data_IF_445787284496
#
_entry.id   IF_445787284496
#
_cell.length_a   1.000
_cell.length_b   1.000
_cell.length_c   1.000
_cell.angle_alpha   90.00
_cell.angle_beta   90.00
_cell.angle_gamma   90.00
#
_symmetry.space_group_name_H-M   'P 1'
#
loop_
_entity.id
_entity.type
_entity.pdbx_description
1 polymer ?
#
# COMPACT_ATOMS: atom_id res chain seq x y z
N UNK A 1 -22.56 11.28 -3.48
CA UNK A 1 -21.45 12.15 -3.87
C UNK A 1 -21.66 10.89 -5.82
N UNK A 2 -21.04 12.33 -6.29
CA UNK A 2 -20.74 11.72 -7.62
C UNK A 2 -19.11 11.86 -7.98
N UNK A 3 -18.49 11.08 -9.05
CA UNK A 3 -17.36 11.66 -9.80
C UNK A 3 -17.18 12.89 -9.98
N UNK A 4 -18.32 14.03 -10.05
CA UNK A 4 -17.83 15.44 -10.31
C UNK A 4 -17.77 15.97 -9.25
N UNK A 5 -18.43 15.57 -8.59
CA UNK A 5 -18.24 16.57 -6.87
C UNK A 5 -16.90 15.93 -5.92
N UNK A 6 -16.27 14.77 -5.92
CA UNK A 6 -15.48 14.10 -5.13
C UNK A 6 -13.87 14.90 -6.31
N UNK A 7 -14.08 15.09 -7.27
CA UNK A 7 -13.11 15.82 -8.26
C UNK A 7 -12.79 17.68 -7.68
N UNK A 8 -13.84 17.93 -7.33
CA UNK A 8 -14.04 19.32 -6.67
C UNK A 8 -13.57 19.46 -4.96
N UNK A 9 -13.83 18.66 -4.12
CA UNK A 9 -13.43 18.38 -3.04
C UNK A 9 -11.83 18.31 -2.07
N UNK A 10 -11.55 19.27 -1.44
CA UNK A 10 -10.39 19.05 -1.12
C UNK A 10 -10.26 18.01 0.29
N UNK A 11 -9.69 17.55 0.67
CA UNK A 11 -8.81 16.40 1.88
C UNK A 11 -9.69 16.96 3.49
N UNK A 12 -9.36 18.42 3.72
CA UNK A 12 -11.01 18.82 4.79
C UNK A 12 -11.71 19.08 4.87
N UNK A 13 -12.02 19.08 3.48
CA UNK A 13 -14.01 19.44 2.92
C UNK A 13 -14.05 17.78 3.40
N UNK A 14 -13.18 16.56 2.53
CA UNK A 14 -13.86 15.49 2.57
C UNK A 14 -13.83 14.93 3.99
N UNK A 15 -12.64 14.77 4.90
CA UNK A 15 -13.05 14.79 6.37
C UNK A 15 -14.19 15.01 7.13
N UNK A 16 -14.45 16.45 7.00
CA UNK A 16 -15.28 17.23 7.34
C UNK A 16 -16.75 16.68 7.49
N UNK A 17 -17.01 16.37 5.50
CA UNK A 17 -18.15 15.50 5.18
C UNK A 17 -18.53 14.41 6.23
N UNK A 18 -17.77 13.78 6.93
CA UNK A 18 -17.66 12.42 7.22
C UNK A 18 -18.58 11.78 6.34
N UNK A 19 -19.58 10.76 7.23
CA UNK A 19 -19.94 9.56 6.03
C UNK A 19 -20.78 10.48 5.07
N UNK A 20 -21.12 9.69 3.34
CA UNK A 20 -22.06 10.12 2.52
C UNK A 20 -21.98 8.80 1.96
N UNK A 21 -23.59 9.28 1.09
CA UNK A 21 -23.90 8.47 0.15
C UNK A 21 -23.44 8.73 -0.94
N UNK A 22 -22.80 7.55 -1.69
CA UNK A 22 -21.95 7.84 -2.83
C UNK A 22 -23.06 6.77 -3.70
N UNK A 23 -22.96 7.54 -5.34
CA UNK A 23 -23.50 7.02 -6.37
C UNK A 23 -23.34 5.44 -6.83
N UNK A 24 -21.83 4.58 -6.30
CA UNK A 24 -21.97 3.12 -6.03
C UNK A 24 -22.61 2.48 -5.79
N UNK A 25 -24.08 2.94 -4.69
CA UNK A 25 -25.14 2.89 -3.97
C UNK A 25 -24.63 2.29 -2.56
N UNK A 26 -23.32 3.00 -2.23
CA UNK A 26 -22.75 2.88 -0.62
C UNK A 26 -22.64 3.99 0.08
N UNK A 27 -22.79 3.68 1.25
CA UNK A 27 -22.40 5.27 2.31
C UNK A 27 -20.53 4.79 2.34
N UNK A 28 -19.85 5.73 2.06
CA UNK A 28 -18.71 5.85 2.41
C UNK A 28 -18.35 7.16 3.77
N UNK A 29 -17.26 6.26 4.55
CA UNK A 29 -16.55 6.97 5.64
C UNK A 29 -15.56 7.16 5.56
N UNK A 30 -14.77 7.85 6.30
CA UNK A 30 -12.91 8.28 6.03
C UNK A 30 -12.13 7.79 6.95
N UNK A 31 -12.75 7.28 8.19
CA UNK A 31 -12.61 6.12 8.88
C UNK A 31 -11.18 7.22 9.69
N UNK A 32 -11.02 8.11 9.34
CA UNK A 32 -10.24 9.55 10.15
C UNK A 32 -11.00 10.34 10.65
N UNK A 33 -10.74 10.99 11.55
CA UNK A 33 -11.24 12.31 12.35
C UNK A 33 -11.27 13.64 11.93
N UNK A 34 -9.28 13.37 11.71
CA UNK A 34 -8.25 14.78 11.72
C UNK A 34 -7.55 14.18 10.74
N UNK A 35 -6.92 15.28 9.95
CA UNK A 35 -5.62 15.21 9.16
C UNK A 35 -5.27 16.51 9.15
N UNK A 36 -3.99 16.90 9.55
CA UNK A 36 -3.25 18.20 9.38
C UNK A 36 -2.16 17.97 9.00
N UNK A 37 -1.90 18.93 7.75
CA UNK A 37 -0.63 18.98 6.95
C UNK A 37 -0.37 19.97 6.56
N UNK A 38 0.34 20.50 7.96
CA UNK A 38 0.59 22.07 7.58
C UNK A 38 2.36 22.01 8.75
N UNK A 39 2.96 23.52 8.57
CA UNK A 39 4.31 24.13 9.04
C UNK A 39 3.63 24.08 10.61
N UNK A 40 4.27 23.66 11.89
CA UNK A 40 4.29 23.79 13.16
C UNK A 40 2.79 22.93 13.52
N UNK A 41 2.38 21.47 12.57
CA UNK A 41 1.29 21.01 13.08
C UNK A 41 0.88 19.96 13.90
N UNK A 42 2.53 20.05 15.08
CA UNK A 42 2.31 19.30 16.13
C UNK A 42 1.96 20.54 17.19
N UNK A 43 1.30 21.18 16.83
CA UNK A 43 1.30 22.48 18.13
C UNK A 43 -0.33 21.99 18.18
N UNK A 44 -1.12 21.35 16.90
CA UNK A 44 -2.20 21.21 17.23
C UNK A 44 -2.43 19.91 18.49
N UNK A 45 -1.81 19.54 18.68
CA UNK A 45 -2.15 18.01 19.85
C UNK A 45 -2.73 18.18 21.06
N UNK A 46 -2.35 19.76 22.07
CA UNK A 46 -3.19 20.15 22.99
C UNK A 46 -4.72 19.93 22.69
N UNK A 47 -5.03 20.86 21.89
CA UNK A 47 -6.60 20.87 20.64
C UNK A 47 -7.44 19.43 20.55
N UNK A 48 -6.53 18.52 19.86
CA UNK A 48 -6.78 17.49 19.49
C UNK A 48 -7.13 16.50 20.78
N UNK A 49 -6.04 16.18 22.23
CA UNK A 49 -6.53 15.64 23.25
C UNK A 49 -7.48 16.39 23.93
N UNK A 50 -7.73 17.71 23.83
CA UNK A 50 -8.72 18.26 24.39
C UNK A 50 -10.64 17.83 23.99
N UNK A 51 -10.34 17.47 22.41
CA UNK A 51 -11.28 16.91 21.53
C UNK A 51 -11.58 15.46 22.09
N UNK A 52 -10.99 14.72 22.39
CA UNK A 52 -10.78 13.40 22.42
C UNK A 52 -11.19 13.46 24.47
N UNK A 53 -11.01 14.23 24.93
CA UNK A 53 -11.11 13.87 26.45
C UNK A 53 -9.94 13.51 27.05
N UNK A 54 -8.94 13.20 26.39
CA UNK A 54 -7.91 12.37 26.42
C UNK A 54 -6.98 13.22 27.42
N UNK A 55 -6.18 13.19 28.77
CA UNK A 55 -5.29 14.31 29.77
C UNK A 55 -3.72 13.34 30.09
N UNK A 56 -3.25 12.45 29.82
CA UNK A 56 -2.19 11.60 29.94
C UNK A 56 -2.05 10.29 28.36
N UNK A 57 -1.09 11.42 27.89
CA UNK A 57 -0.96 10.30 26.16
C UNK A 57 0.19 9.62 26.67
N UNK A 58 0.32 8.44 26.08
CA UNK A 58 1.16 6.99 25.98
C UNK A 58 1.97 7.49 24.41
N UNK A 59 3.04 7.62 24.48
CA UNK A 59 3.89 8.18 23.33
C UNK A 59 4.56 7.12 22.96
N UNK A 60 4.66 6.18 21.65
CA UNK A 60 5.49 5.43 21.25
C UNK A 60 6.02 5.86 20.24
N UNK A 61 7.27 5.66 20.11
CA UNK A 61 8.27 5.78 18.90
C UNK A 61 9.90 4.97 18.98
N UNK A 62 10.23 4.82 17.51
CA UNK A 62 11.11 4.48 17.43
C UNK A 62 12.46 5.46 17.98
N UNK A 63 13.65 4.74 18.03
CA UNK A 63 14.87 5.51 18.22
C UNK A 63 15.00 6.98 17.56
N UNK A 64 14.89 6.62 16.29
CA UNK A 64 15.82 6.97 15.08
C UNK A 64 14.54 8.28 14.98
N UNK A 65 12.87 7.95 15.16
CA UNK A 65 11.58 8.40 14.52
C UNK A 65 11.41 9.44 16.08
N UNK A 66 12.02 9.39 17.79
CA UNK A 66 11.87 10.17 18.70
C UNK A 66 13.20 11.37 18.17
N UNK A 67 14.07 10.74 17.56
CA UNK A 67 15.41 11.96 17.47
C UNK A 67 14.76 12.67 16.69
N UNK A 68 13.77 12.88 15.57
CA UNK A 68 13.23 13.73 14.22
C UNK A 68 12.41 14.23 14.50
N UNK A 69 11.43 13.97 16.19
CA UNK A 69 9.89 14.87 16.66
C UNK A 69 9.78 14.44 17.71
N UNK A 70 10.66 13.80 18.77
CA UNK A 70 10.36 13.42 19.97
C UNK A 70 10.21 14.84 20.91
N UNK A 71 11.37 15.42 20.55
CA UNK A 71 11.56 16.89 21.29
C UNK A 71 10.52 17.46 21.06
N UNK A 72 10.27 18.08 19.87
CA UNK A 72 8.76 19.11 19.64
C UNK A 72 7.46 18.02 20.06
N UNK A 73 7.17 17.12 19.96
CA UNK A 73 6.08 16.46 20.63
C UNK A 73 6.00 16.89 22.07
N UNK A 74 7.35 16.06 22.84
CA UNK A 74 7.44 16.77 24.39
C UNK A 74 7.04 18.00 24.58
N UNK A 75 7.45 18.94 24.30
CA UNK A 75 8.13 20.16 24.71
C UNK A 75 6.51 21.14 24.64
N UNK A 76 5.97 20.18 23.13
CA UNK A 76 4.56 20.93 23.13
C UNK A 76 3.43 20.57 24.22
N UNK A 77 3.37 19.06 24.70
CA UNK A 77 2.94 18.50 25.87
C UNK A 77 3.09 19.43 26.73
N UNK A 78 4.60 19.45 27.53
CA UNK A 78 5.02 20.18 28.80
C UNK A 78 4.52 21.43 28.51
N UNK A 79 4.83 22.53 27.80
CA UNK A 79 4.51 23.75 27.51
C UNK A 79 2.72 23.56 27.83
N UNK A 80 2.02 23.01 27.78
CA UNK A 80 0.67 23.21 28.11
C UNK A 80 0.28 22.05 29.07
N UNK A 81 1.05 21.62 30.09
CA UNK A 81 1.16 21.44 31.35
C UNK A 81 -0.21 19.73 31.16
N UNK A 82 0.45 18.91 29.85
CA UNK A 82 0.04 17.55 29.81
C UNK A 82 0.81 16.54 29.75
N UNK A 83 1.18 16.03 30.98
CA UNK A 83 1.70 14.76 31.54
C UNK A 83 1.48 13.92 30.42
N UNK A 84 2.37 12.92 30.51
CA UNK A 84 2.54 12.01 29.65
C UNK A 84 3.42 10.79 29.97
N UNK A 85 3.61 9.27 29.49
CA UNK A 85 4.42 7.88 29.78
C UNK A 85 5.04 8.04 27.83
N UNK A 86 5.95 7.38 28.09
CA UNK A 86 6.64 6.96 27.17
C UNK A 86 7.02 5.71 26.43
N UNK A 87 7.52 5.06 25.83
CA UNK A 87 8.22 4.08 25.06
C UNK A 87 9.17 4.31 24.05
N UNK A 88 10.54 4.14 23.93
CA UNK A 88 11.05 4.42 22.58
C UNK A 88 11.85 3.39 22.41
N UNK A 89 11.59 2.40 21.59
CA UNK A 89 12.46 1.25 21.07
C UNK A 89 14.00 1.29 21.24
N UNK A 90 14.08 0.43 22.27
CA UNK A 90 15.70 0.62 21.73
C UNK A 90 16.58 0.05 21.07
N UNK A 91 16.17 -1.00 20.01
CA UNK A 91 16.13 -0.95 18.16
C UNK A 91 16.00 0.00 17.63
N UNK A 92 17.20 -0.40 16.46
CA UNK A 92 17.35 0.55 14.94
C UNK A 92 17.57 -0.67 14.22
N UNK A 93 16.69 -0.51 12.90
CA UNK A 93 15.54 -0.35 12.41
C UNK A 93 14.51 -1.07 13.87
N UNK A 94 13.39 -0.44 13.78
CA UNK A 94 12.50 -1.53 14.49
C UNK A 94 11.55 -2.28 13.36
N UNK A 95 11.23 -3.15 13.59
CA UNK A 95 10.55 -4.05 12.50
C UNK A 95 8.96 -4.43 12.58
N UNK A 96 8.12 -4.79 12.23
CA UNK A 96 6.92 -4.63 12.40
C UNK A 96 6.41 -6.24 12.93
N UNK A 97 6.92 -6.39 13.89
CA UNK A 97 7.15 -8.32 14.48
C UNK A 97 5.85 -8.46 15.42
N UNK A 98 5.69 -9.73 15.80
CA UNK A 98 4.88 -9.39 17.24
C UNK A 98 5.83 -9.07 18.10
N UNK A 99 7.20 -9.35 17.97
CA UNK A 99 8.16 -8.85 19.54
C UNK A 99 7.95 -7.15 19.63
N UNK A 100 7.91 -6.70 18.85
CA UNK A 100 7.41 -5.00 18.79
C UNK A 100 6.22 -4.67 19.60
N UNK A 101 5.16 -5.64 19.11
CA UNK A 101 3.66 -5.57 19.49
C UNK A 101 3.60 -5.73 21.16
N UNK A 102 3.90 -6.96 21.11
CA UNK A 102 4.52 -7.60 22.16
C UNK A 102 4.68 -6.52 23.49
N UNK A 103 6.49 -5.60 23.07
CA UNK A 103 7.34 -5.10 23.93
C UNK A 103 6.33 -3.33 24.03
N UNK A 104 5.97 -3.10 22.78
CA UNK A 104 5.20 -1.50 23.27
C UNK A 104 3.77 -1.90 24.24
N UNK A 105 3.38 -3.31 24.48
CA UNK A 105 2.46 -3.55 25.20
C UNK A 105 2.53 -3.94 26.27
N UNK A 106 3.52 -4.41 26.65
CA UNK A 106 4.49 -4.65 28.35
C UNK A 106 4.90 -3.70 28.79
N UNK A 107 5.79 -2.47 27.53
CA UNK A 107 5.38 -0.82 28.06
C UNK A 107 4.43 -0.16 28.61
N UNK A 108 3.14 -0.22 28.23
CA UNK A 108 2.23 0.40 28.12
C UNK A 108 2.09 0.85 29.43
N UNK A 109 1.68 2.33 29.83
CA UNK A 109 1.15 2.13 31.05
C UNK A 109 -0.34 2.86 31.56
N UNK A 110 -1.18 1.83 31.93
CA UNK A 110 -2.48 1.69 32.14
C UNK A 110 -2.96 2.96 32.78
N UNK A 111 -2.24 4.12 32.90
CA UNK A 111 -2.98 5.09 33.76
C UNK A 111 -2.78 6.27 32.69
N UNK A 112 -2.60 5.77 30.93
CA UNK A 112 -2.85 6.80 29.94
C UNK A 112 -4.09 6.70 29.35
N UNK A 113 -4.54 7.75 28.93
CA UNK A 113 -5.92 7.78 27.98
C UNK A 113 -6.11 8.16 26.78
N UNK A 114 -4.78 7.92 26.08
CA UNK A 114 -4.84 7.94 24.30
C UNK A 114 -3.25 7.45 24.23
N UNK A 115 -3.25 7.28 22.84
CA UNK A 115 -1.69 6.72 22.12
C UNK A 115 -1.76 8.04 21.28
N UNK A 116 0.04 8.06 21.38
CA UNK A 116 0.74 9.06 20.83
C UNK A 116 1.50 8.47 19.17
N UNK A 117 1.60 7.95 18.60
CA UNK A 117 2.31 7.55 17.71
C UNK A 117 3.04 8.23 17.26
N UNK A 118 4.62 8.64 17.05
CA UNK A 118 5.88 9.31 16.64
C UNK A 118 6.75 8.34 15.89
N UNK A 119 5.99 8.05 14.47
CA UNK A 119 7.13 7.68 13.20
C UNK A 119 6.40 7.97 12.03
N UNK A 120 6.76 6.79 11.31
CA UNK A 120 6.28 6.23 10.05
C UNK A 120 5.52 4.92 10.09
N UNK A 121 5.96 4.06 8.61
CA UNK A 121 4.84 2.77 9.13
C UNK A 121 4.83 1.78 9.83
N UNK A 122 6.07 0.96 10.31
CA UNK A 122 6.35 0.68 11.77
C UNK A 122 5.49 1.07 12.80
N UNK A 123 5.62 1.88 13.27
CA UNK A 123 5.24 2.81 14.66
C UNK A 123 3.84 3.48 14.46
N UNK A 124 3.28 3.58 13.43
CA UNK A 124 2.14 3.62 13.10
C UNK A 124 1.05 2.23 13.50
N UNK A 125 1.54 1.52 12.58
CA UNK A 125 1.56 -0.20 12.35
C UNK A 125 0.98 -0.43 14.36
N UNK A 126 2.08 -0.51 14.49
CA UNK A 126 2.50 -0.69 15.98
C UNK A 126 1.35 -0.52 17.22
N UNK A 127 1.08 0.77 16.90
CA UNK A 127 0.49 1.83 17.34
C UNK A 127 -1.34 1.38 17.34
N UNK A 128 -1.07 1.35 16.11
CA UNK A 128 -3.04 0.50 15.75
C UNK A 128 -3.25 -0.59 16.23
N UNK A 129 -2.30 -1.26 16.67
CA UNK A 129 -2.56 -2.77 17.11
C UNK A 129 -2.56 -2.49 18.95
N UNK A 130 -1.72 -1.48 19.25
CA UNK A 130 -1.99 -1.17 21.02
C UNK A 130 -3.10 -0.56 20.99
N UNK A 131 -3.63 0.35 20.01
CA UNK A 131 -4.93 1.10 20.13
C UNK A 131 -6.20 0.14 20.07
N UNK A 132 -6.11 -0.60 19.15
CA UNK A 132 -7.07 -1.86 19.24
C UNK A 132 -7.44 -2.73 20.19
N UNK A 133 -6.07 -2.98 21.32
CA UNK A 133 -5.98 -3.59 22.30
C UNK A 133 -6.59 -3.34 23.61
N UNK A 134 -6.17 -1.94 23.74
CA UNK A 134 -6.54 -0.96 24.99
C UNK A 134 -7.91 -0.24 24.39
N UNK A 135 -8.13 -1.02 23.09
CA UNK A 135 -9.50 0.29 23.28
C UNK A 135 -9.68 2.09 22.79
N UNK A 136 -8.49 2.55 23.34
CA UNK A 136 -7.77 4.29 23.95
C UNK A 136 -7.47 4.79 21.87
N UNK A 137 -8.14 5.80 21.76
CA UNK A 137 -7.49 6.93 20.48
C UNK A 137 -6.57 6.64 20.03
N UNK A 138 -6.19 6.43 19.00
CA UNK A 138 -4.66 6.68 18.36
C UNK A 138 -4.67 8.37 17.70
N UNK A 139 -3.75 8.75 17.29
CA UNK A 139 -2.82 9.88 17.20
C UNK A 139 -1.64 9.10 16.54
N UNK A 140 -1.50 10.01 14.94
CA UNK A 140 0.02 9.36 14.36
C UNK A 140 0.67 10.85 14.07
N UNK A 141 1.88 11.04 14.59
CA UNK A 141 2.29 12.52 14.23
C UNK A 141 3.86 11.58 13.50
N UNK A 142 3.33 12.17 12.15
CA UNK A 142 3.95 11.12 11.28
C UNK A 142 5.46 11.88 10.76
N UNK A 143 6.28 11.06 10.76
CA UNK A 143 8.05 11.53 11.07
C UNK A 143 8.42 11.29 8.84
N UNK A 144 7.59 10.84 8.37
CA UNK A 144 8.38 10.52 7.15
C UNK A 144 6.49 10.45 6.27
N UNK A 145 6.15 10.49 4.83
CA UNK A 145 5.63 10.56 4.26
C UNK A 145 6.04 9.40 3.18
N UNK A 146 5.52 8.10 3.74
CA UNK A 146 6.62 7.15 3.40
C UNK A 146 5.88 5.74 2.43
N UNK A 147 4.61 5.77 2.86
CA UNK A 147 3.39 4.32 2.46
C UNK A 147 1.97 5.18 2.93
N UNK A 148 1.38 4.31 2.40
CA UNK A 148 -0.57 4.76 2.55
C UNK A 148 -1.03 4.39 3.66
N UNK A 149 -0.49 3.41 5.11
CA UNK A 149 -1.22 2.91 5.71
C UNK A 149 -1.74 3.83 7.43
N UNK A 150 -1.19 5.02 7.24
CA UNK A 150 -1.90 5.74 8.03
C UNK A 150 -2.80 5.78 8.60
N UNK A 151 -3.83 5.84 7.91
CA UNK A 151 -5.43 5.73 8.06
C UNK A 151 -5.89 4.53 7.54
N UNK A 152 -5.78 2.87 7.17
CA UNK A 152 -5.72 2.66 6.83
C UNK A 152 -6.64 1.76 8.15
N UNK A 153 -7.61 0.65 8.00
CA UNK A 153 -7.91 -0.11 9.34
C UNK A 153 -7.18 -1.49 9.67
N UNK A 154 -6.20 -1.22 8.70
CA UNK A 154 -4.95 -2.84 8.89
C UNK A 154 -3.55 -2.33 9.30
N UNK A 155 -3.29 -3.38 9.78
CA UNK A 155 -1.65 -3.15 9.88
C UNK A 155 -0.70 -4.56 9.59
N UNK A 156 0.22 -3.59 8.65
CA UNK A 156 1.21 -4.98 8.44
C UNK A 156 2.12 -5.08 8.54
N UNK A 157 1.72 -6.45 9.08
CA UNK A 157 2.61 -7.28 11.06
C UNK A 157 3.67 -8.39 9.97
N UNK A 158 4.96 -8.49 10.22
CA UNK A 158 5.45 -10.09 10.19
C UNK A 158 4.83 -11.05 11.70
N UNK A 159 3.95 -12.16 10.86
CA UNK A 159 4.05 -13.19 12.17
C UNK A 159 4.28 -14.24 12.05
N UNK A 160 4.81 -15.22 13.12
CA UNK A 160 5.22 -16.43 12.47
C UNK A 160 6.49 -16.31 11.11
N UNK A 161 7.13 -15.55 10.73
CA UNK A 161 8.23 -15.62 9.71
C UNK A 161 6.96 -15.55 8.28
N UNK A 162 5.91 -15.00 8.42
CA UNK A 162 4.88 -14.51 7.61
C UNK A 162 4.63 -12.86 7.60
N UNK A 163 4.53 -12.83 6.17
CA UNK A 163 3.85 -10.91 5.89
C UNK A 163 2.22 -11.37 5.75
N UNK A 164 1.38 -10.85 7.09
CA UNK A 164 0.30 -10.35 6.93
C UNK A 164 -0.24 -9.24 7.30
N UNK A 165 -1.82 -9.38 6.91
CA UNK A 165 -2.14 -7.86 7.40
C UNK A 165 -3.44 -8.18 8.46
N UNK A 166 -3.05 -7.50 9.53
CA UNK A 166 -4.10 -7.91 10.39
C UNK A 166 -4.91 -6.80 10.55
N UNK A 167 -6.67 -7.29 11.17
CA UNK A 167 -7.44 -5.74 11.15
C UNK A 167 -6.71 -5.38 12.56
N UNK A 168 -6.65 -3.90 12.82
CA UNK A 168 -6.40 -2.93 13.64
C UNK A 168 -8.01 -1.91 13.56
N UNK A 169 -7.43 -0.19 14.44
CA UNK A 169 -7.93 0.31 14.37
C UNK A 169 -7.22 1.40 13.78
N UNK A 170 -8.11 2.44 12.85
CA UNK A 170 -7.41 3.52 11.89
C UNK A 170 -7.01 4.70 12.89
N UNK A 171 -6.13 5.63 12.58
CA UNK A 171 -5.75 6.70 13.04
C UNK A 171 -7.03 7.38 13.28
N UNK A 172 -7.06 7.95 15.03
CA UNK A 172 -8.27 9.03 14.54
C UNK A 172 -7.75 10.35 14.13
N UNK A 173 -6.38 10.75 14.17
CA UNK A 173 -5.83 11.72 13.65
C UNK A 173 -4.83 11.49 13.24
N UNK A 174 -3.90 12.01 11.87
CA UNK A 174 -2.82 12.07 11.49
C UNK A 174 -2.27 13.85 11.58
N UNK A 175 -1.17 13.87 11.80
CA UNK A 175 -0.08 15.50 12.56
C UNK A 175 0.48 14.70 11.48
N UNK A 176 0.74 15.75 10.06
CA UNK A 176 1.89 15.59 9.24
C UNK A 176 2.65 17.40 9.63
N UNK A 177 3.05 17.28 10.64
CA UNK A 177 4.16 18.38 10.26
C UNK A 177 5.26 18.99 9.48
N UNK A 178 4.99 19.66 8.50
CA UNK A 178 6.19 19.81 7.39
C UNK A 178 7.51 20.32 7.69
N UNK A 179 7.65 20.86 8.86
CA UNK A 179 8.68 21.22 9.73
C UNK A 179 9.89 19.88 9.85
N UNK A 180 8.79 19.15 10.19
CA UNK A 180 9.46 17.62 10.37
C UNK A 180 9.61 16.72 9.14
N UNK A 181 8.67 16.67 8.27
CA UNK A 181 8.03 15.67 6.91
C UNK A 181 9.22 16.04 6.21
N UNK A 182 9.73 17.50 5.93
CA UNK A 182 10.35 17.91 5.08
C UNK A 182 12.09 17.81 5.27
N UNK A 183 12.02 17.25 6.75
CA UNK A 183 13.85 16.71 7.20
C UNK A 183 14.06 15.26 6.87
N UNK A 184 12.73 14.43 6.74
CA UNK A 184 12.66 12.52 6.77
C UNK A 184 13.82 12.76 5.48
N UNK A 185 14.48 11.17 5.76
CA UNK A 185 15.40 10.73 4.65
C UNK A 185 15.25 11.04 3.46
N UNK A 186 15.59 11.42 2.46
CA UNK A 186 15.41 11.11 1.46
C UNK A 186 14.84 9.99 0.56
N UNK A 187 15.16 8.68 0.96
CA UNK A 187 14.37 7.31 0.66
C UNK A 187 13.31 6.84 0.92
N UNK A 188 12.79 7.83 2.12
CA UNK A 188 11.83 7.70 2.51
C UNK A 188 10.28 8.52 2.28
N UNK A 189 10.99 9.73 1.68
CA UNK A 189 10.36 10.92 0.49
C UNK A 189 9.52 10.14 -0.66
N UNK A 190 11.05 9.82 -1.34
CA UNK A 190 10.70 9.08 -2.79
C UNK A 190 9.81 7.36 -2.33
N UNK A 191 10.24 6.95 -1.02
CA UNK A 191 9.52 5.89 -0.74
C UNK A 191 7.89 6.12 -1.20
N UNK A 192 7.32 7.20 -1.10
CA UNK A 192 6.20 7.36 -0.75
C UNK A 192 5.88 8.20 -2.00
N UNK A 193 6.56 8.47 -2.81
CA UNK A 193 6.19 8.64 -4.40
C UNK A 193 5.71 7.28 -4.85
N UNK A 194 6.74 6.39 -4.55
CA UNK A 194 6.56 5.37 -4.83
C UNK A 194 5.59 4.24 -4.56
N UNK A 195 4.78 4.64 -3.55
CA UNK A 195 3.50 4.16 -2.99
C UNK A 195 2.60 4.61 -3.59
N UNK A 196 2.22 6.07 -4.38
CA UNK A 196 1.52 6.94 -5.01
C UNK A 196 1.67 5.94 -6.47
N UNK A 197 2.98 5.92 -7.10
CA UNK A 197 2.62 5.37 -8.49
C UNK A 197 2.33 3.78 -8.07
N UNK A 198 2.11 3.11 -7.38
CA UNK A 198 1.58 1.86 -7.57
C UNK A 198 -0.34 2.11 -7.90
N UNK A 199 -0.80 3.08 -7.53
CA UNK A 199 -2.01 3.94 -7.98
C UNK A 199 -2.06 3.84 -9.26
N UNK A 200 -1.14 4.38 -10.11
CA UNK A 200 -1.22 4.21 -11.66
C UNK A 200 -2.19 3.32 -11.91
N UNK A 201 -1.57 1.35 -11.52
CA UNK A 201 -1.75 0.02 -12.04
C UNK A 201 -3.05 -0.57 -10.99
N UNK A 202 -2.91 0.08 -9.61
CA UNK A 202 -4.19 -0.55 -8.73
C UNK A 202 -5.51 -0.41 -9.46
N UNK A 203 -5.41 1.27 -9.94
CA UNK A 203 -6.80 1.19 -9.95
C UNK A 203 -7.46 0.48 -11.03
N UNK A 204 -6.44 0.55 -12.51
CA UNK A 204 -6.92 -0.18 -13.41
C UNK A 204 -6.96 -1.78 -13.42
N UNK A 205 -6.37 -2.37 -12.38
CA UNK A 205 -6.63 -3.85 -11.86
C UNK A 205 -7.81 -3.69 -11.34
N UNK A 206 -8.17 -2.75 -10.66
CA UNK A 206 -9.77 -3.20 -9.68
C UNK A 206 -10.94 -3.06 -10.40
N UNK A 207 -10.49 -2.18 -12.10
CA UNK A 207 -11.44 -2.13 -13.13
C UNK A 207 -11.61 -3.51 -13.87
N UNK A 208 -10.55 -4.16 -13.76
CA UNK A 208 -10.29 -5.41 -14.66
C UNK A 208 -10.70 -6.20 -13.94
N UNK A 209 -10.47 -6.13 -12.48
CA UNK A 209 -11.36 -7.55 -12.38
C UNK A 209 -12.76 -7.79 -11.82
N UNK A 210 -13.50 -6.23 -11.95
CA UNK A 210 -15.12 -5.48 -11.84
C UNK A 210 -15.47 -6.06 -13.43
N UNK A 211 -14.55 -5.85 -14.43
CA UNK A 211 -15.44 -6.61 -15.75
C UNK A 211 -15.13 -7.97 -15.77
N UNK A 212 -13.83 -8.55 -14.85
CA UNK A 212 -13.79 -10.11 -15.21
C UNK A 212 -14.39 -11.27 -14.86
N UNK A 213 -14.34 -10.28 -12.83
CA UNK A 213 -14.89 -11.64 -11.67
C UNK A 213 -15.75 -11.11 -11.46
N UNK A 214 -16.55 -9.82 -11.64
CA UNK A 214 -17.47 -8.97 -11.24
C UNK A 214 -17.36 -8.21 -9.97
N UNK A 215 -15.93 -8.24 -9.42
CA UNK A 215 -15.77 -7.33 -7.97
C UNK A 215 -16.24 -6.00 -8.02
N UNK A 216 -16.93 -5.76 -6.70
CA UNK A 216 -17.34 -4.47 -6.50
C UNK A 216 -16.02 -3.12 -6.89
N UNK A 217 -16.55 -2.58 -7.67
CA UNK A 217 -16.04 -1.42 -8.02
C UNK A 217 -16.36 0.16 -8.20
N UNK A 218 -15.75 0.89 -7.50
CA UNK A 218 -16.44 2.84 -6.85
C UNK A 218 -15.92 3.68 -7.65
N UNK A 219 -16.35 4.32 -8.92
CA UNK A 219 -15.85 4.99 -9.88
C UNK A 219 -15.79 6.27 -8.93
N UNK A 220 -16.16 6.64 -8.05
CA UNK A 220 -15.82 8.09 -6.97
C UNK A 220 -14.57 7.60 -6.11
N UNK A 221 -14.67 6.32 -5.78
CA UNK A 221 -13.36 6.23 -4.70
C UNK A 221 -12.11 6.54 -5.87
N UNK A 222 -12.50 5.65 -7.07
CA UNK A 222 -11.13 5.57 -8.26
C UNK A 222 -10.88 7.26 -8.50
N UNK A 223 -11.62 8.01 -8.73
CA UNK A 223 -11.56 9.09 -9.26
C UNK A 223 -10.77 10.13 -8.35
N UNK A 224 -11.21 10.29 -6.93
CA UNK A 224 -10.25 9.97 -5.48
C UNK A 224 -8.65 10.66 -5.60
N UNK A 225 -8.70 9.06 -5.77
CA UNK A 225 -7.33 8.69 -5.67
C UNK A 225 -7.01 8.70 -7.10
N UNK A 226 -7.17 8.98 -8.25
CA UNK A 226 -6.51 9.60 -9.97
C UNK A 226 -6.33 10.57 -9.41
N UNK A 227 -7.27 11.77 -8.83
CA UNK A 227 -6.61 12.82 -8.45
C UNK A 227 -5.67 13.36 -7.52
N UNK A 228 -5.79 12.18 -6.47
CA UNK A 228 -4.26 12.42 -5.72
C UNK A 228 -3.13 11.94 -6.00
N UNK A 229 -2.72 10.78 -7.15
CA UNK A 229 -1.46 10.84 -7.86
C UNK A 229 -1.62 11.42 -8.97
N UNK A 230 -2.73 12.41 -9.61
CA UNK A 230 -1.98 13.21 -10.59
C UNK A 230 -1.67 14.71 -9.50
N UNK A 231 -2.02 14.83 -8.81
CA UNK A 231 -1.41 15.83 -7.73
C UNK A 231 -0.09 15.59 -7.24
N UNK A 232 0.58 14.62 -6.77
CA UNK A 232 1.56 13.74 -5.97
C UNK A 232 2.47 13.93 -7.65
N UNK A 233 2.17 13.37 -8.96
CA UNK A 233 3.12 13.37 -9.94
C UNK A 233 3.27 14.97 -10.31
N UNK A 234 2.31 15.81 -10.23
CA UNK A 234 2.73 16.98 -10.90
C UNK A 234 3.84 18.17 -9.84
N UNK A 235 3.68 17.13 -8.68
CA UNK A 235 5.09 18.15 -7.54
C UNK A 235 6.32 17.21 -7.36
N UNK A 236 6.26 16.26 -7.97
CA UNK A 236 7.79 15.37 -8.09
C UNK A 236 8.91 16.50 -8.01
N UNK A 237 9.36 17.15 -9.04
CA UNK A 237 10.30 18.34 -9.17
C UNK A 237 10.59 18.78 -7.99
N UNK A 238 9.58 19.34 -7.09
CA UNK A 238 10.00 20.15 -5.33
C UNK A 238 10.65 18.65 -4.90
N UNK A 239 10.67 17.56 -4.65
CA UNK A 239 10.75 16.77 -4.14
C UNK A 239 11.75 16.76 -3.75
N UNK A 240 13.36 16.63 -4.37
CA UNK A 240 14.57 16.61 -4.46
C UNK A 240 14.80 17.85 -3.49
N UNK A 241 14.33 19.08 -3.66
CA UNK A 241 14.54 19.96 -3.14
C UNK A 241 13.65 20.25 -1.59
N UNK A 242 12.77 19.21 -1.50
CA UNK A 242 12.45 19.24 0.00
C UNK A 242 11.44 20.86 -0.09
N UNK A 243 10.63 20.68 -0.77
CA UNK A 243 10.28 21.58 -0.83
C UNK A 243 8.62 21.38 0.14
N UNK A 244 8.00 22.20 0.73
CA UNK A 244 7.10 22.09 1.82
C UNK A 244 5.54 21.92 0.57
N UNK A 245 5.49 22.23 -0.39
CA UNK A 245 4.29 21.63 -1.35
C UNK A 245 4.49 20.18 -2.07
N UNK A 246 5.35 19.96 -2.07
CA UNK A 246 5.83 18.68 -2.77
C UNK A 246 5.89 17.85 -1.74
N UNK A 247 6.51 17.66 -0.88
CA UNK A 247 6.30 17.07 0.54
C UNK A 247 5.15 17.01 0.98
N UNK A 248 3.96 17.94 1.15
CA UNK A 248 2.34 17.96 1.64
C UNK A 248 1.56 17.06 0.43
N UNK A 249 1.88 17.35 -0.83
CA UNK A 249 0.84 16.45 -1.86
C UNK A 249 1.60 15.17 -1.53
N UNK A 250 2.56 14.23 -1.56
CA UNK A 250 2.95 13.21 -1.16
C UNK A 250 2.20 12.66 -0.15
N UNK A 251 2.83 13.72 1.07
CA UNK A 251 1.52 13.14 2.67
C UNK A 251 0.14 12.74 2.39
N UNK A 252 -0.34 14.09 1.85
CA UNK A 252 -2.11 13.85 1.39
C UNK A 252 -2.28 12.94 0.39
N UNK A 253 -1.60 12.68 -0.65
CA UNK A 253 -1.98 11.63 -1.47
C UNK A 253 -2.18 9.89 -1.16
N UNK A 254 -1.08 9.56 0.44
CA UNK A 254 -0.92 8.68 1.04
C UNK A 254 -1.83 8.77 1.99
N UNK A 255 -2.63 9.85 2.37
CA UNK A 255 -3.75 9.60 3.86
C UNK A 255 -4.99 9.37 2.36
N UNK A 256 -4.86 10.35 1.42
CA UNK A 256 -6.13 9.70 0.24
C UNK A 256 -6.45 8.42 -0.06
N UNK A 257 -5.24 7.64 -0.53
CA UNK A 257 -4.84 6.56 -0.45
C UNK A 257 -5.63 5.55 0.97
N UNK A 258 -5.40 5.78 1.88
CA UNK A 258 -6.05 5.26 2.83
C UNK A 258 -7.22 5.45 3.52
N UNK A 259 -7.50 6.67 2.72
CA UNK A 259 -9.40 6.87 3.01
C UNK A 259 -10.09 6.52 1.76
N UNK A 260 -9.48 6.13 0.76
CA UNK A 260 -10.03 5.22 -0.50
C UNK A 260 -10.09 3.41 -0.17
N UNK A 261 -8.87 3.10 0.76
CA UNK A 261 -9.53 1.60 1.22
C UNK A 261 -10.29 1.92 2.02
N UNK A 262 -10.56 2.54 2.90
CA UNK A 262 -11.81 2.51 3.85
C UNK A 262 -13.24 2.48 3.00
N UNK A 263 -12.98 3.49 2.21
CA UNK A 263 -14.12 3.80 1.34
C UNK A 263 -14.45 2.17 0.47
N UNK A 264 -13.52 1.16 0.27
CA UNK A 264 -13.82 0.01 -0.71
C UNK A 264 -13.63 -1.21 -0.16
N UNK A 265 -13.66 -0.94 1.67
CA UNK A 265 -13.69 -1.59 2.58
C UNK A 265 -12.67 -2.86 2.28
N UNK A 266 -11.70 -2.98 1.04
CA UNK A 266 -10.38 -3.64 0.66
C UNK A 266 -9.28 -3.02 0.46
N UNK A 267 -8.24 -3.26 0.05
CA UNK A 267 -6.89 -2.54 -0.63
C UNK A 267 -6.96 -2.30 -2.22
N UNK A 268 -7.89 -2.73 -2.49
CA UNK A 268 -8.03 -2.70 -4.18
C UNK A 268 -7.70 -1.00 -4.29
N UNK A 269 -8.40 0.09 -4.43
CA UNK A 269 -8.11 1.49 -4.82
C UNK A 269 -6.43 1.84 -4.36
N UNK A 270 -5.42 0.90 -3.67
CA UNK A 270 -4.39 1.20 -3.16
C UNK A 270 -3.55 0.10 -3.84
N UNK A 271 -3.94 -1.15 -4.35
CA UNK A 271 -2.87 -2.52 -4.45
C UNK A 271 -3.79 -3.72 -5.30
N UNK A 272 -2.38 -3.92 -6.27
CA UNK A 272 -2.29 -4.50 -7.19
C UNK A 272 -1.57 -5.28 -7.58
N UNK A 273 -0.87 -5.67 -8.35
CA UNK A 273 -0.12 -6.88 -9.26
C UNK A 273 1.61 -6.11 -8.63
N UNK A 274 1.21 -5.00 -8.39
CA UNK A 274 2.68 -4.37 -8.39
C UNK A 274 2.94 -4.33 -6.74
N UNK A 275 2.02 -4.45 -5.61
CA UNK A 275 2.05 -4.84 -4.83
C UNK A 275 2.72 -6.46 -4.19
N UNK A 276 1.92 -6.75 -5.12
CA UNK A 276 2.02 -8.25 -5.24
C UNK A 276 3.53 -8.77 -5.33
N UNK A 277 4.25 -7.60 -6.21
CA UNK A 277 6.34 -7.81 -6.09
C UNK A 277 6.53 -7.89 -5.06
N UNK A 278 6.18 -6.59 -4.32
CA UNK A 278 6.67 -6.53 -2.99
C UNK A 278 6.22 -7.04 -1.95
N UNK A 279 4.92 -7.76 -1.93
CA UNK A 279 4.95 -9.07 -0.77
C UNK A 279 6.05 -10.21 -1.12
N UNK A 280 6.14 -10.72 -2.10
CA UNK A 280 7.46 -12.07 -2.46
C UNK A 280 8.36 -11.40 -2.04
N UNK A 281 8.83 -10.00 -2.27
CA UNK A 281 10.32 -9.74 -2.21
C UNK A 281 10.51 -9.75 -0.78
N UNK A 282 9.07 -8.82 0.10
CA UNK A 282 9.33 -9.00 1.71
C UNK A 282 9.60 -10.43 2.55
N UNK A 283 8.68 -11.83 1.85
CA UNK A 283 8.78 -12.80 2.31
C UNK A 283 9.55 -13.30 2.18
N UNK A 284 10.70 -12.93 0.56
CA UNK A 284 11.65 -13.69 0.60
C UNK A 284 12.76 -13.06 1.56
N UNK A 285 13.06 -11.95 1.95
CA UNK A 285 13.81 -11.22 3.00
C UNK A 285 13.56 -11.56 4.42
N UNK A 286 12.56 -11.94 4.83
CA UNK A 286 12.54 -12.97 5.76
C UNK A 286 12.70 -14.47 5.79
N UNK A 287 12.97 -14.92 4.82
CA UNK A 287 13.26 -16.61 4.24
C UNK A 287 14.68 -16.62 4.02
N UNK A 288 14.98 -16.01 3.79
CA UNK A 288 16.61 -16.52 2.78
C UNK A 288 17.56 -14.85 3.14
N UNK A 289 19.13 -15.22 3.47
CA UNK A 289 20.25 -14.09 3.87
C UNK A 289 20.33 -13.33 2.77
N UNK A 290 19.85 -13.50 1.33
CA UNK A 290 20.35 -13.41 -0.19
C UNK A 290 19.42 -11.99 -0.40
N UNK A 291 18.60 -12.44 0.13
CA UNK A 291 17.49 -11.31 0.20
C UNK A 291 17.51 -9.99 0.52
N UNK A 292 17.20 -8.99 0.11
CA UNK A 292 17.28 -7.65 1.22
C UNK A 292 15.91 -7.23 1.55
N UNK A 293 15.85 -6.41 2.31
CA UNK A 293 14.78 -5.81 3.23
C UNK A 293 14.87 -3.91 2.51
N UNK A 294 13.84 -4.02 1.69
CA UNK A 294 13.02 -2.41 1.27
C UNK A 294 12.22 -1.63 1.97
N UNK A 295 12.35 -0.31 1.37
CA UNK A 295 11.19 0.57 2.16
C UNK A 295 9.75 -0.11 0.84
N UNK A 296 8.63 -0.07 1.74
CA UNK A 296 7.40 -0.93 0.93
C UNK A 296 7.51 0.13 -0.14
N UNK A 297 7.16 1.21 -0.61
CA UNK A 297 7.10 2.18 -1.57
C UNK A 297 8.04 2.17 -2.36
N UNK A 298 9.48 1.88 -2.01
CA UNK A 298 10.29 1.09 -3.32
C UNK A 298 9.85 -0.05 -3.98
N UNK A 299 9.91 -0.69 -3.78
CA UNK A 299 9.24 -1.78 -4.03
C UNK A 299 8.07 -2.01 -4.77
N UNK A 300 6.75 -1.06 -4.02
CA UNK A 300 5.93 -1.13 -4.94
C UNK A 300 5.70 0.09 -6.01
N UNK A 301 6.98 0.84 -6.50
CA UNK A 301 7.33 1.47 -7.17
C UNK A 301 8.03 0.85 -8.22
N UNK A 302 8.97 -0.05 -8.10
CA UNK A 302 9.55 -0.82 -8.71
C UNK A 302 8.11 -2.10 -9.31
N UNK A 303 7.50 -2.77 -8.26
CA UNK A 303 6.37 -3.15 -9.20
C UNK A 303 5.56 -2.74 -10.08
N UNK A 304 5.26 -1.44 -10.15
CA UNK A 304 4.42 -0.56 -10.88
C UNK A 304 5.14 -0.68 -12.64
N UNK A 305 6.68 0.10 -12.41
CA UNK A 305 7.04 -0.44 -13.06
C UNK A 305 6.99 -1.30 -14.17
N UNK A 306 7.53 -2.69 -13.78
CA UNK A 306 7.18 -3.76 -13.90
C UNK A 306 5.74 -4.56 -14.68
N UNK A 307 4.88 -4.26 -14.18
CA UNK A 307 3.83 -3.89 -14.49
C UNK A 307 3.30 -3.22 -15.73
N UNK A 308 3.65 -1.71 -15.93
CA UNK A 308 3.59 -0.83 -16.70
C UNK A 308 4.09 -2.46 -17.74
N UNK A 309 5.26 -2.19 -17.91
CA UNK A 309 6.18 -3.30 -18.97
C UNK A 309 5.07 -4.13 -19.69
N UNK A 310 4.66 -5.05 -18.08
CA UNK A 310 4.09 -6.16 -18.67
C UNK A 310 2.58 -6.08 -19.40
N UNK A 311 1.82 -4.47 -19.29
CA UNK A 311 0.59 -4.65 -20.08
C UNK A 311 1.01 -3.99 -21.57
N UNK A 312 2.19 -2.95 -21.39
CA UNK A 312 2.71 -2.33 -22.93
C UNK A 312 3.04 -3.98 -23.45
N UNK A 313 3.53 -4.96 -22.97
CA UNK A 313 3.92 -6.03 -23.83
C UNK A 313 2.74 -6.75 -24.27
N UNK A 314 1.51 -7.27 -23.20
CA UNK A 314 0.33 -7.92 -24.33
C UNK A 314 -0.27 -6.58 -25.35
N UNK A 315 -0.13 -5.52 -25.25
CA UNK A 315 -0.75 -4.52 -26.30
C UNK A 315 -0.30 -4.19 -27.23
N UNK A 316 1.51 -4.52 -27.83
CA UNK A 316 1.94 -4.11 -28.29
C UNK A 316 2.21 -5.40 -29.30
N UNK A 317 2.38 -7.16 -28.46
CA UNK A 317 2.38 -7.92 -29.69
C UNK A 317 0.92 -8.54 -29.83
N UNK A 318 -0.27 -7.22 -29.55
CA UNK A 318 -1.37 -7.45 -30.15
C UNK A 318 -2.18 -8.68 -29.76
N UNK A 319 -1.70 -9.60 -28.47
CA UNK A 319 -2.63 -10.43 -27.92
C UNK A 319 -4.33 -10.99 -28.71
N UNK A 320 -4.20 -11.29 -28.71
CA UNK A 320 -5.82 -12.11 -28.60
C UNK A 320 -6.12 -13.13 -28.12
N UNK A 321 -7.11 -12.95 -26.97
CA UNK A 321 -7.70 -14.83 -26.65
C UNK A 321 -7.76 -15.44 -27.47
N UNK A 322 -7.49 -16.65 -27.65
CA UNK A 322 -6.96 -18.07 -28.12
C UNK A 322 -7.83 -19.43 -27.27
N UNK A 323 -8.68 -19.55 -26.91
CA UNK A 323 -9.65 -20.31 -26.45
C UNK A 323 -9.44 -21.78 -26.41
N UNK A 324 -8.63 -22.52 -27.11
CA UNK A 324 -8.22 -23.51 -27.42
C UNK A 324 -6.62 -23.83 -27.11
N UNK A 325 -6.08 -22.62 -27.01
CA UNK A 325 -4.91 -22.39 -26.26
C UNK A 325 -4.94 -22.29 -24.77
N UNK A 326 -5.67 -21.44 -24.74
CA UNK A 326 -5.92 -21.46 -23.34
C UNK A 326 -6.30 -22.74 -22.54
N UNK A 327 -7.48 -23.51 -23.08
CA UNK A 327 -8.33 -24.37 -22.41
C UNK A 327 -6.97 -25.71 -22.08
N UNK A 328 -6.00 -25.64 -23.19
CA UNK A 328 -4.99 -26.62 -23.43
C UNK A 328 -3.76 -26.62 -22.43
N UNK A 329 -3.87 -24.87 -22.63
CA UNK A 329 -2.97 -24.71 -20.94
C UNK A 329 -3.22 -24.87 -19.84
N UNK A 330 -4.01 -24.88 -19.31
CA UNK A 330 -4.81 -24.99 -18.11
C UNK A 330 -4.74 -26.49 -18.01
N UNK A 331 -5.34 -27.60 -18.66
CA UNK A 331 -5.32 -28.79 -18.69
C UNK A 331 -3.83 -29.46 -18.75
N UNK A 332 -3.11 -29.11 -19.01
CA UNK A 332 -1.44 -29.56 -18.81
C UNK A 332 -0.44 -28.79 -17.73
N UNK A 333 -1.31 -27.66 -17.15
CA UNK A 333 -0.79 -27.08 -16.16
C UNK A 333 -0.58 -28.07 -15.06
N UNK A 334 0.60 -28.64 -14.43
CA UNK A 334 1.03 -29.23 -12.94
C UNK A 334 1.01 -28.53 -11.97
N UNK A 335 0.19 -28.50 -11.06
CA UNK A 335 -0.25 -28.02 -9.88
C UNK A 335 0.81 -28.24 -8.53
N UNK A 336 1.60 -29.13 -9.32
CA UNK A 336 2.24 -29.78 -7.61
C UNK A 336 3.74 -29.59 -8.09
N UNK A 337 4.14 -29.35 -9.86
CA UNK A 337 5.38 -28.66 -10.09
C UNK A 337 5.17 -26.99 -9.69
N UNK A 338 4.32 -26.33 -9.60
CA UNK A 338 3.75 -25.29 -9.79
C UNK A 338 4.09 -24.90 -8.08
N UNK A 339 3.53 -25.54 -7.27
CA UNK A 339 3.90 -25.53 -5.31
C UNK A 339 5.33 -25.40 -5.55
N UNK A 340 6.04 -26.76 -6.15
CA UNK A 340 7.27 -26.59 -5.61
C UNK A 340 8.21 -25.71 -6.40
N UNK A 341 7.98 -25.09 -7.21
CA UNK A 341 8.63 -23.65 -7.16
C UNK A 341 8.01 -22.25 -6.51
N UNK A 342 7.24 -22.61 -5.83
CA UNK A 342 6.84 -21.57 -5.02
C UNK A 342 7.34 -21.59 -4.02
N UNK A 343 7.60 -22.86 -3.29
CA UNK A 343 8.28 -23.27 -1.86
C UNK A 343 10.05 -23.19 -2.24
N UNK A 344 10.57 -23.36 -3.47
CA UNK A 344 11.78 -22.83 -3.80
C UNK A 344 12.12 -21.58 -3.65
N UNK A 345 11.23 -20.93 -4.17
CA UNK A 345 11.52 -19.64 -4.35
C UNK A 345 11.04 -18.92 -2.80
N UNK A 346 10.23 -18.73 -2.66
CA UNK A 346 9.58 -17.79 -1.55
C UNK A 346 10.19 -18.45 0.00
N UNK A 347 10.01 -19.55 -0.12
CA UNK A 347 10.51 -20.46 1.11
C UNK A 347 9.02 -20.81 1.96
N UNK A 348 8.77 -20.47 3.52
CA UNK A 348 7.89 -20.74 4.37
C UNK A 348 6.74 -19.91 4.16
N UNK A 349 6.73 -18.58 3.32
CA UNK A 349 5.71 -18.12 3.04
C UNK A 349 4.85 -19.13 1.62
N UNK A 350 5.83 -19.71 0.93
CA UNK A 350 4.47 -20.05 0.24
C UNK A 350 3.19 -20.98 0.50
N UNK A 351 3.80 -21.89 1.49
CA UNK A 351 2.24 -22.77 1.83
C UNK A 351 1.16 -21.82 2.38
N UNK A 352 1.38 -20.65 2.72
CA UNK A 352 -0.09 -19.33 3.14
C UNK A 352 -0.40 -19.05 1.44
N UNK A 353 0.08 -19.22 0.76
CA UNK A 353 -0.02 -18.67 -0.62
C UNK A 353 -1.23 -20.38 -1.47
N UNK A 354 -0.45 -21.65 -0.97
CA UNK A 354 -0.77 -22.77 -1.38
C UNK A 354 -2.16 -22.55 -0.72
N UNK A 355 -2.11 -22.55 0.38
CA UNK A 355 -3.64 -22.63 1.40
C UNK A 355 -4.55 -21.46 0.69
N UNK A 356 -4.02 -20.29 0.21
CA UNK A 356 -5.07 -19.53 -0.18
C UNK A 356 -5.10 -19.99 -1.47
N UNK A 357 -4.73 -20.60 -2.40
CA UNK A 357 -4.98 -21.10 -3.85
C UNK A 357 -6.00 -22.10 -3.47
N UNK A 358 -5.63 -23.27 -2.66
CA UNK A 358 -6.31 -24.09 -2.27
C UNK A 358 -7.99 -23.62 -1.70
N UNK A 359 -8.27 -22.72 -1.02
CA UNK A 359 -9.58 -22.10 -0.38
C UNK A 359 -9.71 -20.94 -1.45
N UNK A 360 -9.66 -20.45 -2.29
CA UNK A 360 -10.10 -19.87 -3.20
C UNK A 360 -10.63 -20.79 -4.74
N UNK A 361 -9.81 -21.69 -4.61
CA UNK A 361 -10.19 -23.30 -6.10
C UNK A 361 -9.42 -21.91 -7.24
N UNK A 362 -8.45 -21.12 -6.83
CA UNK A 362 -7.83 -20.64 -7.72
C UNK A 362 -7.64 -21.48 -9.43
N UNK A 363 -7.57 -22.92 -8.84
CA UNK A 363 -6.88 -23.76 -10.24
C UNK A 363 -8.36 -24.77 -11.04
N UNK A 364 -9.34 -24.22 -10.39
CA UNK A 364 -10.14 -24.80 -11.00
C UNK A 364 -10.56 -24.61 -12.26
N UNK A 365 -10.87 -25.52 -13.26
CA UNK A 365 -10.82 -25.58 -14.87
C UNK A 365 -12.34 -24.80 -14.61
N UNK A 366 -12.85 -25.35 -14.09
CA UNK A 366 -14.74 -24.90 -14.60
C UNK A 366 -14.85 -23.42 -14.39
N UNK A 367 -14.13 -22.93 -13.44
CA UNK A 367 -13.92 -21.37 -12.86
C UNK A 367 -13.21 -21.26 -14.11
N UNK A 368 -11.86 -21.35 -14.22
CA UNK A 368 -11.10 -21.19 -15.54
C UNK A 368 -12.15 -20.56 -16.43
N UNK A 369 -12.86 -21.59 -17.03
CA UNK A 369 -13.40 -21.78 -18.22
C UNK A 369 -14.59 -20.58 -18.55
N UNK A 370 -15.07 -20.62 -17.20
CA UNK A 370 -16.13 -19.11 -17.05
C UNK A 370 -15.40 -17.92 -17.35
N UNK A 371 -13.94 -17.70 -16.95
CA UNK A 371 -13.38 -16.36 -16.83
C UNK A 371 -13.26 -16.36 -18.11
N UNK A 372 -12.65 -17.29 -18.76
CA UNK A 372 -12.19 -17.63 -20.09
C UNK A 372 -13.59 -16.78 -21.02
N UNK A 373 -14.89 -17.46 -21.35
CA UNK A 373 -15.41 -17.15 -21.94
C UNK A 373 -15.85 -15.23 -21.50
N UNK A 374 -15.84 -14.83 -20.44
CA UNK A 374 -16.17 -13.32 -19.98
C UNK A 374 -14.95 -12.39 -20.64
N UNK A 375 -13.53 -13.19 -20.56
CA UNK A 375 -12.46 -12.19 -20.99
C UNK A 375 -12.77 -12.42 -22.54
N UNK A 376 -13.02 -13.66 -23.34
CA UNK A 376 -13.37 -13.38 -24.51
C UNK A 376 -14.34 -12.46 -25.52
N UNK A 377 -15.31 -12.51 -24.74
CA UNK A 377 -16.59 -11.94 -24.91
C UNK A 377 -16.18 -9.80 -24.80
N UNK A 378 -15.68 -10.12 -23.76
CA UNK A 378 -15.03 -8.46 -23.24
C UNK A 378 -13.90 -7.69 -22.99
N UNK A 379 -13.35 -8.91 -24.74
CA UNK A 379 -11.69 -8.22 -24.92
C UNK A 379 -11.75 -6.49 -25.19
N UNK A 380 -12.22 -6.27 -25.91
CA UNK A 380 -12.35 -4.99 -26.39
C UNK A 380 -12.17 -4.22 -25.25
N UNK A 381 -13.05 -4.28 -24.42
CA UNK A 381 -13.29 -3.32 -22.76
C UNK A 381 -12.00 -3.65 -21.72
N UNK A 382 -11.74 -4.89 -21.69
CA UNK A 382 -10.80 -5.12 -21.14
C UNK A 382 -8.84 -4.61 -21.47
N UNK A 383 -9.09 -4.64 -22.64
CA UNK A 383 -8.14 -3.77 -23.45
C UNK A 383 -7.88 -2.46 -23.67
N UNK A 384 -9.41 -1.43 -24.21
CA UNK A 384 -9.77 -0.27 -23.73
C UNK A 384 -9.00 0.29 -22.25
N UNK A 385 -9.64 -0.55 -21.14
CA UNK A 385 -8.83 -0.27 -19.64
C UNK A 385 -7.23 -0.22 -19.74
N UNK A 386 -7.06 -0.90 -19.99
CA UNK A 386 -4.96 -1.57 -20.22
C UNK A 386 -4.66 -0.03 -20.88
N UNK A 387 -4.91 0.11 -22.35
CA UNK A 387 -4.72 1.26 -22.99
C UNK A 387 -4.39 2.55 -22.15
N UNK A 388 -5.50 2.76 -20.72
CA UNK A 388 -5.34 4.11 -20.40
C UNK A 388 -4.02 4.21 -19.48
N UNK A 389 -3.34 3.39 -19.19
CA UNK A 389 -1.80 3.45 -18.65
C UNK A 389 -1.08 3.85 -19.47
N UNK A 390 -0.73 4.78 -18.60
CA UNK A 390 0.97 5.27 -19.23
C UNK A 390 2.20 4.80 -19.84
N UNK A 391 2.50 4.94 -20.65
CA UNK A 391 4.14 4.77 -21.21
C UNK A 391 4.86 3.86 -20.02
N UNK A 392 5.65 2.75 -19.75
CA UNK A 392 6.62 2.60 -19.16
C UNK A 392 8.11 3.45 -18.90
N UNK A 393 7.71 3.42 -20.29
CA UNK A 393 9.09 4.93 -20.28
C UNK A 393 8.74 6.03 -19.77
N UNK A 394 7.58 6.53 -19.69
CA UNK A 394 7.14 8.01 -19.25
C UNK A 394 7.62 7.83 -17.72
N UNK A 395 6.57 6.63 -16.88
CA UNK A 395 7.21 6.13 -15.51
C UNK A 395 8.35 6.00 -15.27
N UNK A 396 9.22 5.34 -15.92
CA UNK A 396 10.79 5.63 -15.37
C UNK A 396 11.54 6.66 -15.55
N UNK A 397 11.10 7.66 -16.65
CA UNK A 397 11.81 8.89 -16.33
C UNK A 397 11.45 10.01 -15.60
N UNK A 398 10.38 9.78 -15.15
CA UNK A 398 9.56 10.21 -13.75
C UNK A 398 10.22 9.95 -12.49
N UNK A 399 10.62 8.59 -12.72
CA UNK A 399 11.29 7.65 -11.40
C UNK A 399 12.85 7.90 -11.01
N UNK A 400 13.77 8.39 -12.49
CA UNK A 400 15.14 8.73 -12.63
C UNK A 400 14.87 10.04 -12.30
N UNK A 401 14.11 11.22 -12.17
CA UNK A 401 14.18 12.60 -12.32
C UNK A 401 13.96 12.94 -10.58
N UNK A 402 14.09 11.85 -9.82
CA UNK A 402 13.69 12.03 -8.20
C UNK A 402 14.86 11.43 -7.74
N UNK A 403 15.72 10.34 -8.67
CA UNK A 403 16.75 9.94 -7.84
C UNK A 403 15.58 8.35 -7.07
N UNK A 404 14.54 7.89 -8.13
CA UNK A 404 14.31 6.56 -7.51
C UNK A 404 14.80 5.74 -8.42
N UNK A 405 15.02 4.23 -7.79
CA UNK A 405 15.29 3.39 -8.47
C UNK A 405 14.66 2.95 -9.58
N UNK A 406 15.45 1.94 -10.40
CA UNK A 406 14.21 1.84 -11.85
C UNK A 406 14.76 0.39 -12.20
N UNK A 407 15.43 -0.22 -11.55
CA UNK A 407 15.97 -1.68 -11.44
C UNK A 407 15.75 -2.76 -9.77
N UNK A 408 15.26 -3.79 -9.70
CA UNK A 408 14.94 -4.69 -8.37
C UNK A 408 16.54 -4.75 -8.62
N UNK A 409 17.46 -4.96 -9.70
CA UNK A 409 19.40 -4.43 -8.66
C UNK A 409 19.22 -4.03 -7.47
N UNK A 410 18.77 -2.84 -7.47
CA UNK A 410 18.97 -1.80 -5.96
C UNK A 410 18.67 -3.25 -5.00
N UNK A 411 17.59 -4.14 -4.96
CA UNK A 411 17.41 -4.95 -3.90
C UNK A 411 17.63 -6.63 -3.94
N UNK A 412 18.46 -6.35 -4.79
CA UNK A 412 19.04 -8.18 -4.87
C UNK A 412 18.42 -9.06 -6.19
N UNK A 413 17.44 -8.13 -6.76
CA UNK A 413 16.89 -9.10 -8.12
C UNK A 413 17.84 -8.80 -9.43
N UNK A 414 18.12 -10.03 -9.70
CA UNK A 414 18.80 -10.02 -11.45
C UNK A 414 16.99 -10.50 -12.11
N UNK A 415 17.46 -9.99 -13.18
CA UNK A 415 16.13 -10.21 -14.38
C UNK A 415 15.74 -11.54 -14.18
N UNK A 416 15.96 -12.58 -13.85
CA UNK A 416 15.49 -14.10 -13.40
C UNK A 416 14.86 -14.12 -12.33
N UNK A 417 14.94 -13.15 -11.58
CA UNK A 417 14.63 -13.32 -10.14
C UNK A 417 13.04 -12.39 -10.20
N UNK A 418 13.38 -11.02 -11.06
CA UNK A 418 12.67 -10.31 -11.41
C UNK A 418 10.82 -11.32 -12.65
N UNK A 419 11.45 -11.77 -13.20
CA UNK A 419 10.50 -12.55 -14.09
C UNK A 419 9.90 -14.15 -13.22
N UNK A 420 10.54 -14.56 -12.09
CA UNK A 420 10.07 -15.48 -11.02
C UNK A 420 9.02 -14.85 -10.40
N UNK A 421 9.20 -13.88 -9.68
CA UNK A 421 8.28 -12.92 -8.86
C UNK A 421 7.24 -12.74 -9.73
N UNK A 422 7.33 -11.91 -10.62
CA UNK A 422 6.20 -11.82 -12.00
C UNK A 422 5.81 -12.81 -11.55
N UNK A 423 5.73 -14.17 -12.31
CA UNK A 423 5.12 -15.04 -12.79
C UNK A 423 4.12 -15.17 -11.53
N UNK A 424 4.78 -15.59 -10.04
CA UNK A 424 4.26 -15.71 -9.03
C UNK A 424 3.02 -15.07 -7.85
N UNK A 425 3.36 -13.54 -8.78
CA UNK A 425 2.38 -12.61 -8.21
C UNK A 425 0.61 -13.29 -8.81
N UNK A 426 0.93 -13.79 -9.06
CA UNK A 426 -1.01 -14.57 -9.35
C UNK A 426 -1.02 -15.48 -7.78
N UNK A 427 -0.57 -15.60 -7.25
CA UNK A 427 -1.10 -16.59 -6.48
C UNK A 427 -0.86 -15.82 -4.98
N UNK A 428 -0.57 -14.81 -4.75
CA UNK A 428 -0.42 -13.86 -3.42
C UNK A 428 -1.49 -13.69 -2.58
N UNK A 429 -2.42 -13.21 -3.01
CA UNK A 429 -4.38 -13.62 -2.40
C UNK A 429 -4.91 -13.37 -3.00
N UNK A 430 -6.42 -13.50 -2.43
CA UNK A 430 -7.18 -13.38 -3.66
C UNK A 430 -8.03 -12.47 -4.87
N UNK A 431 -7.29 -11.26 -4.86
CA UNK A 431 -7.47 -10.67 -5.34
C UNK A 431 -7.29 -10.81 -7.21
N UNK A 432 -8.28 -10.64 -8.58
CA UNK A 432 -7.59 -10.65 -9.60
C UNK A 432 -6.93 -9.75 -9.97
N UNK A 433 -5.64 -10.07 -10.54
CA UNK A 433 -4.68 -9.26 -10.98
C UNK A 433 -4.00 -9.53 -12.30
N UNK A 434 -3.37 -9.00 -13.08
CA UNK A 434 -3.08 -8.77 -14.44
C UNK A 434 -2.08 -10.25 -14.93
N UNK A 435 -1.48 -11.23 -13.83
CA UNK A 435 -0.64 -11.88 -14.04
C UNK A 435 -1.79 -13.30 -14.03
N UNK A 436 -3.09 -13.33 -13.12
CA UNK A 436 -4.06 -14.28 -13.40
C UNK A 436 -4.29 -13.79 -15.14
N UNK A 437 -5.04 -12.57 -15.32
CA UNK A 437 -5.34 -12.53 -16.53
C UNK A 437 -4.25 -13.38 -17.89
N UNK A 438 -2.96 -13.17 -17.95
CA UNK A 438 -2.29 -13.64 -18.53
C UNK A 438 -2.48 -15.17 -18.32
N UNK A 439 -1.88 -15.82 -17.12
CA UNK A 439 -2.56 -17.15 -16.95
C UNK A 439 -3.77 -17.53 -17.48
N UNK A 440 -4.69 -16.82 -17.29
CA UNK A 440 -6.27 -17.16 -17.89
C UNK A 440 -6.22 -17.54 -19.51
N UNK A 441 -5.25 -16.73 -19.85
CA UNK A 441 -4.83 -16.46 -21.70
C UNK A 441 -4.40 -17.71 -22.40
N UNK A 442 -3.19 -18.38 -21.07
CA UNK A 442 -2.03 -18.98 -20.78
C UNK A 442 -0.86 -18.42 -21.83
N UNK A 443 -0.46 -17.62 -21.38
CA UNK A 443 -0.02 -16.47 -22.15
C UNK A 443 1.37 -16.07 -21.19
N UNK A 444 0.92 -16.14 -19.68
CA UNK A 444 2.24 -15.56 -18.62
C UNK A 444 3.35 -15.81 -18.99
N UNK A 445 4.13 -17.26 -19.58
CA UNK A 445 5.53 -17.29 -19.39
C UNK A 445 5.82 -16.14 -20.57
N UNK A 446 5.08 -15.90 -21.94
CA UNK A 446 5.25 -15.40 -22.88
C UNK A 446 5.82 -13.46 -22.68
N UNK A 447 4.56 -13.23 -21.72
CA UNK A 447 4.69 -11.67 -21.48
C UNK A 447 5.70 -11.83 -20.28
N UNK A 448 6.23 -12.79 -19.21
CA UNK A 448 7.63 -12.77 -18.58
C UNK A 448 8.42 -12.40 -19.50
N UNK A 449 8.83 -12.83 -20.88
CA UNK A 449 9.92 -12.65 -21.09
C UNK A 449 10.14 -10.85 -21.91
N UNK A 450 9.82 -10.13 -21.71
CA UNK A 450 9.84 -8.40 -21.51
C UNK A 450 10.82 -8.37 -20.59
N UNK A 451 11.15 -9.17 -19.46
CA UNK A 451 12.06 -8.82 -18.54
C UNK A 451 13.41 -9.29 -18.80
N UNK A 452 13.97 -10.14 -19.51
CA UNK A 452 15.20 -10.85 -20.37
C UNK A 452 15.73 -9.38 -21.05
#
# INVERSE_FOLDING_TARGET
MTVNEINNINLEELISMGSFACECGKVHSPGVSKVIVEKGAVNSLPALLEEIGAKKPFLLSGHDTFEAAGASVTAVLENNGIDYAKYVFPVSPVRPTEYTVGSAFMHFDYSCDAIIGIGSGVINDTGKMLARATGLKYIIVATAPSMDGFVSGTSSMDRDGLKVSLYSTAAWAVVGDLDILCQAPMHMLVSGVGDMLAKITSLREWKLAEIIVGEDYCPVTAALVQKALDKVMSSTEGLLKREPEAVSSVMEGLVIAGIAMNYAGVSRPASGMEHYFSHIWDMRSLAFEDAQFEQHGIQAGLGTLYTLMAYEELINKGYKPDREKALNFVKNFSLDDWNGQLRSFVGPGAEAMIEGENREHKYDAAKHAKRLEIIIDRWDEITEVIKTLPPSAEIRKLMESIDFPTSAACIGYDKDGVKTTFTMTKDIRDKYVGTRLYWDLGILEEIAEVFD
#
